data_IF_394162832505
#
_entry.id   IF_394162832505
#
_cell.length_a   1.000
_cell.length_b   1.000
_cell.length_c   1.000
_cell.angle_alpha   90.00
_cell.angle_beta   90.00
_cell.angle_gamma   90.00
#
_symmetry.space_group_name_H-M   'P 1'
#
loop_
_entity.id
_entity.type
_entity.pdbx_description
1 polymer ?
#
# COMPACT_ATOMS: atom_id res chain seq x y z
N UNK A 1 -24.26 -8.85 -17.76
CA UNK A 1 -24.54 -7.32 -18.12
C UNK A 1 -23.14 -6.92 -19.14
N UNK A 2 -22.99 -6.80 -20.03
CA UNK A 2 -21.89 -6.09 -20.77
C UNK A 2 -21.43 -4.31 -20.64
N UNK A 3 -20.78 -4.42 -19.80
CA UNK A 3 -19.93 -3.18 -19.83
C UNK A 3 -19.71 -2.82 -21.19
N UNK A 4 -20.47 -1.83 -21.64
CA UNK A 4 -19.71 -1.09 -23.23
C UNK A 4 -18.87 -0.25 -22.49
N UNK A 5 -18.06 0.34 -23.42
CA UNK A 5 -17.03 0.70 -23.32
C UNK A 5 -17.30 2.55 -23.15
N UNK A 6 -19.09 2.59 -23.57
CA UNK A 6 -19.18 3.99 -23.43
C UNK A 6 -20.14 4.29 -22.35
N UNK A 7 -20.00 3.39 -21.00
CA UNK A 7 -20.14 3.87 -19.92
C UNK A 7 -19.54 4.06 -18.81
N UNK A 8 -17.53 4.20 -19.18
CA UNK A 8 -17.18 5.24 -18.24
C UNK A 8 -17.49 6.47 -18.42
N UNK A 9 -18.02 7.12 -17.12
CA UNK A 9 -17.69 8.72 -17.41
C UNK A 9 -16.35 9.31 -17.28
N UNK A 10 -16.49 9.64 -18.71
CA UNK A 10 -14.55 10.50 -18.48
C UNK A 10 -15.12 11.64 -18.23
N UNK A 11 -15.22 11.57 -16.76
CA UNK A 11 -14.85 12.43 -15.50
C UNK A 11 -14.18 13.82 -15.93
N UNK A 12 -14.39 14.73 -17.25
CA UNK A 12 -13.50 15.76 -17.22
C UNK A 12 -13.76 16.94 -16.37
N UNK A 13 -14.13 16.31 -14.88
CA UNK A 13 -14.00 17.41 -14.21
C UNK A 13 -12.44 18.03 -14.15
N UNK A 14 -12.22 19.17 -14.45
CA UNK A 14 -11.24 20.54 -14.46
C UNK A 14 -10.40 20.10 -12.87
N UNK A 15 -9.39 19.71 -12.92
CA UNK A 15 -8.44 19.52 -12.10
C UNK A 15 -8.40 21.04 -11.48
N UNK A 16 -8.60 21.12 -10.31
CA UNK A 16 -8.18 22.38 -9.41
C UNK A 16 -7.21 22.75 -8.79
N UNK A 17 -5.46 21.55 -9.71
CA UNK A 17 -4.32 21.88 -9.78
C UNK A 17 -3.84 22.03 -10.81
N UNK A 18 -2.74 22.25 -11.01
CA UNK A 18 -1.70 22.37 -12.72
C UNK A 18 -0.37 23.40 -12.42
N UNK A 19 0.29 23.34 -13.35
CA UNK A 19 0.90 24.60 -12.84
C UNK A 19 0.69 25.86 -12.93
N UNK A 20 1.74 26.73 -12.01
CA UNK A 20 1.64 27.57 -11.63
C UNK A 20 0.79 27.85 -10.11
N UNK A 21 0.52 28.90 -9.72
CA UNK A 21 -0.23 29.14 -8.07
C UNK A 21 -1.53 28.60 -8.53
N UNK A 22 -2.20 27.44 -7.69
CA UNK A 22 -3.61 27.46 -7.54
C UNK A 22 -4.35 28.76 -6.57
N UNK A 23 -5.04 29.45 -6.83
CA UNK A 23 -5.56 30.11 -6.36
C UNK A 23 -6.57 29.58 -5.35
N UNK A 24 -6.52 29.67 -4.57
CA UNK A 24 -7.64 29.20 -3.32
C UNK A 24 -8.06 30.36 -3.20
N UNK A 25 -9.94 30.03 -3.25
CA UNK A 25 -10.97 30.58 -3.47
C UNK A 25 -11.00 31.54 -1.55
N UNK A 26 -11.14 32.83 -1.81
CA UNK A 26 -11.50 33.72 -0.64
C UNK A 26 -10.15 34.03 0.15
N UNK A 27 -8.89 33.46 -0.38
CA UNK A 27 -7.30 34.08 0.24
C UNK A 27 -6.45 34.62 -1.04
N UNK A 28 -6.19 36.31 -0.77
CA UNK A 28 -5.26 36.38 -1.49
C UNK A 28 -4.12 36.02 -1.74
N UNK A 29 -3.39 36.17 -2.82
CA UNK A 29 -2.09 35.13 -3.37
C UNK A 29 -1.14 36.46 -2.38
N UNK A 30 -0.76 36.90 -1.61
CA UNK A 30 -0.05 37.73 -1.24
C UNK A 30 0.88 36.75 -0.67
N UNK A 31 2.30 37.50 -0.60
CA UNK A 31 3.18 36.78 -0.74
C UNK A 31 3.82 36.34 1.58
N UNK A 32 2.80 35.64 1.90
CA UNK A 32 2.82 35.41 3.08
C UNK A 32 3.51 33.98 3.63
N UNK A 33 3.93 34.02 4.84
CA UNK A 33 4.52 32.42 5.38
C UNK A 33 3.38 31.49 5.04
N UNK A 34 3.45 30.52 4.93
CA UNK A 34 2.80 29.45 5.03
C UNK A 34 2.98 28.55 6.16
N UNK A 35 1.83 28.07 6.81
CA UNK A 35 1.81 27.12 7.88
C UNK A 35 2.31 25.68 8.06
N UNK A 36 2.68 25.31 6.63
CA UNK A 36 2.91 24.36 6.49
C UNK A 36 3.36 23.95 4.35
N UNK A 37 4.24 23.47 3.96
CA UNK A 37 4.60 23.56 3.16
C UNK A 37 4.89 21.89 3.25
N UNK A 38 4.00 21.17 1.79
CA UNK A 38 4.13 19.18 2.16
C UNK A 38 4.92 19.46 0.10
N UNK A 39 6.35 18.76 1.07
CA UNK A 39 7.19 18.65 -0.40
C UNK A 39 6.42 16.77 -0.97
N UNK A 40 6.26 16.84 -1.78
CA UNK A 40 5.66 15.65 -2.91
C UNK A 40 4.13 15.56 -2.74
N UNK A 41 3.52 15.67 -4.13
CA UNK A 41 2.35 15.26 -3.87
C UNK A 41 1.66 13.40 -4.32
N UNK A 42 2.02 13.17 -3.33
CA UNK A 42 2.12 11.49 -3.03
C UNK A 42 1.15 11.34 -2.44
N UNK A 43 0.22 9.91 -2.67
CA UNK A 43 -0.49 10.28 -1.42
C UNK A 43 -0.75 10.31 0.04
N UNK A 44 0.40 9.62 0.84
CA UNK A 44 0.74 10.41 2.03
C UNK A 44 0.96 11.73 2.48
N UNK A 45 1.45 12.54 1.08
CA UNK A 45 1.92 13.55 1.38
C UNK A 45 0.79 14.50 1.35
N UNK A 46 -0.37 13.98 0.52
CA UNK A 46 -1.85 14.34 0.22
C UNK A 46 -2.70 14.60 1.49
N UNK A 47 -2.44 13.02 2.28
CA UNK A 47 -3.26 12.89 3.13
C UNK A 47 -2.82 13.45 4.60
N UNK A 48 -1.45 14.22 4.62
CA UNK A 48 -1.34 15.35 5.62
C UNK A 48 -1.75 16.75 5.30
N UNK A 49 -1.64 17.10 4.32
CA UNK A 49 -2.12 18.39 3.36
C UNK A 49 -3.59 18.20 3.81
N UNK A 50 -4.22 17.27 3.96
CA UNK A 50 -5.74 17.47 3.41
C UNK A 50 -5.60 17.57 5.05
N UNK A 51 -5.49 16.77 6.45
CA UNK A 51 -5.80 16.86 8.05
C UNK A 51 -4.99 17.95 8.12
N UNK A 52 -4.10 19.21 7.60
CA UNK A 52 -3.25 20.37 8.26
C UNK A 52 -4.46 21.74 7.90
N UNK A 53 -5.35 21.21 6.32
CA UNK A 53 -6.30 21.62 5.94
C UNK A 53 -7.37 22.24 6.60
N UNK A 54 -7.91 21.12 7.36
CA UNK A 54 -9.18 20.60 7.76
C UNK A 54 -8.87 21.77 9.17
N UNK A 55 -7.89 21.40 9.53
CA UNK A 55 -7.16 21.82 10.86
C UNK A 55 -7.29 23.40 11.08
N UNK A 56 -7.27 24.26 9.69
CA UNK A 56 -7.34 25.79 9.23
C UNK A 56 -6.09 26.26 9.46
N UNK A 57 -4.98 25.33 8.63
CA UNK A 57 -3.50 25.52 8.34
C UNK A 57 -3.54 25.69 6.84
N UNK A 58 -2.79 27.37 6.92
CA UNK A 58 -2.58 28.02 5.04
C UNK A 58 -1.24 26.72 4.95
N UNK A 59 -1.84 25.45 3.78
CA UNK A 59 -0.93 24.27 3.40
C UNK A 59 -0.79 24.38 1.72
N UNK A 60 0.56 24.27 1.49
CA UNK A 60 0.68 24.11 0.06
C UNK A 60 1.52 22.61 -0.20
N UNK A 61 1.21 22.00 -1.10
CA UNK A 61 1.30 21.06 -1.71
C UNK A 61 2.62 21.26 -3.12
N UNK A 62 3.49 21.01 -3.27
CA UNK A 62 4.47 20.97 -4.44
C UNK A 62 5.12 19.72 -4.29
N UNK A 63 4.76 19.39 -6.54
CA UNK A 63 5.02 18.28 -6.84
C UNK A 63 5.72 18.57 -7.99
N UNK A 64 6.39 17.74 -7.92
CA UNK A 64 7.64 18.22 -9.29
C UNK A 64 7.53 17.16 -10.96
N UNK A 65 6.59 16.44 -10.53
CA UNK A 65 5.52 16.17 -11.88
C UNK A 65 4.93 16.58 -12.20
N UNK A 66 3.66 16.84 -13.52
CA UNK A 66 2.65 17.68 -14.00
C UNK A 66 1.74 16.55 -13.27
N UNK A 67 1.73 15.59 -12.80
CA UNK A 67 0.99 15.08 -12.28
C UNK A 67 0.65 13.89 -10.74
N UNK A 68 -0.41 14.28 -10.07
CA UNK A 68 -0.49 13.40 -8.34
C UNK A 68 -0.27 12.39 -8.48
N UNK A 69 0.76 11.70 -7.24
CA UNK A 69 -0.12 9.92 -7.08
C UNK A 69 1.33 9.68 -6.29
N UNK A 70 2.30 9.99 -6.43
CA UNK A 70 3.25 9.19 -6.67
C UNK A 70 3.37 7.34 -6.85
N UNK A 71 3.61 6.95 -5.96
CA UNK A 71 3.36 5.53 -6.24
C UNK A 71 1.43 5.34 -6.51
N UNK A 72 0.72 5.77 -5.87
CA UNK A 72 -0.52 5.50 -6.64
C UNK A 72 -0.83 6.86 -7.59
N UNK A 73 -0.34 6.14 -9.09
CA UNK A 73 -0.59 7.47 -9.71
C UNK A 73 -1.16 6.47 -10.62
N UNK A 74 -2.61 7.16 -11.61
CA UNK A 74 -2.33 6.76 -12.78
C UNK A 74 -2.43 7.31 -14.34
N UNK A 75 -1.78 6.93 -14.94
CA UNK A 75 -0.84 7.69 -16.60
C UNK A 75 -1.59 6.91 -17.47
N UNK A 76 -1.73 8.07 -18.49
CA UNK A 76 -2.19 7.75 -20.00
C UNK A 76 -0.92 7.87 -20.30
N UNK A 77 -0.38 5.81 -20.84
CA UNK A 77 0.93 6.17 -21.17
C UNK A 77 0.83 5.63 -22.92
N UNK A 78 -0.27 5.25 -23.18
CA UNK A 78 -0.72 4.67 -24.87
C UNK A 78 -1.94 5.15 -24.99
N UNK A 79 -2.59 6.53 -25.87
CA UNK A 79 -3.88 6.93 -25.97
C UNK A 79 -4.92 5.83 -26.51
N UNK A 80 -5.84 6.23 -25.41
CA UNK A 80 -6.93 5.29 -24.81
C UNK A 80 -6.66 4.50 -23.52
N UNK A 81 -5.41 4.09 -23.37
CA UNK A 81 -5.08 3.14 -22.27
C UNK A 81 -4.22 3.75 -20.58
N UNK A 82 -5.26 3.66 -19.71
CA UNK A 82 -4.84 4.44 -18.57
C UNK A 82 -4.21 3.34 -18.08
N UNK A 83 -3.06 3.35 -17.28
CA UNK A 83 -2.51 2.39 -16.14
C UNK A 83 -2.32 3.02 -14.72
N UNK A 84 -2.59 2.02 -14.24
CA UNK A 84 -1.64 2.46 -12.58
C UNK A 84 -0.76 1.90 -12.43
N UNK A 85 0.42 3.01 -12.97
CA UNK A 85 1.88 2.99 -13.16
C UNK A 85 2.57 2.06 -11.98
N UNK A 86 2.46 2.25 -11.08
CA UNK A 86 3.22 1.43 -9.71
C UNK A 86 2.56 0.66 -8.93
N UNK A 87 1.31 1.47 -8.06
CA UNK A 87 0.19 0.53 -7.05
C UNK A 87 -1.02 -0.50 -8.21
N UNK A 88 -1.25 -1.26 -7.59
CA UNK A 88 -2.17 -1.92 -8.66
C UNK A 88 -3.60 -2.31 -7.75
N UNK A 89 -3.62 -2.33 -6.48
CA UNK A 89 -4.64 -2.40 -5.62
C UNK A 89 -4.73 -1.73 -4.42
N UNK A 90 -5.67 -1.84 -3.40
CA UNK A 90 -5.66 -1.03 -2.36
C UNK A 90 -6.28 -2.28 -1.06
N UNK A 91 -5.72 -2.28 0.12
CA UNK A 91 -6.40 -3.38 0.99
C UNK A 91 -5.97 -2.28 2.31
N UNK A 92 -4.75 -1.34 2.42
CA UNK A 92 -4.27 -0.87 3.64
C UNK A 92 -4.64 0.75 3.75
N UNK A 93 -5.33 0.99 3.01
CA UNK A 93 -5.77 2.51 3.22
C UNK A 93 -6.86 2.23 4.73
N UNK A 94 -6.28 3.16 5.39
CA UNK A 94 -7.15 3.27 6.59
C UNK A 94 -8.58 3.89 6.85
N UNK A 95 -9.88 3.01 6.97
CA UNK A 95 -11.34 3.29 6.80
C UNK A 95 -11.71 4.99 7.12
N UNK A 96 -10.64 4.96 8.63
CA UNK A 96 -11.26 6.93 8.83
C UNK A 96 -10.19 7.57 8.12
N UNK A 97 -9.33 7.50 7.49
CA UNK A 97 -9.17 8.21 6.27
C UNK A 97 -9.85 8.77 5.10
N UNK A 98 -10.34 7.26 5.00
CA UNK A 98 -11.60 7.00 3.59
C UNK A 98 -12.62 8.27 3.92
N UNK A 99 -13.48 7.92 5.46
CA UNK A 99 -14.67 8.32 6.41
C UNK A 99 -13.87 10.02 6.64
N UNK A 100 -13.35 10.26 6.88
CA UNK A 100 -12.76 11.50 7.55
C UNK A 100 -12.61 12.53 6.40
N UNK A 101 -11.69 11.79 5.57
CA UNK A 101 -11.02 13.15 4.05
C UNK A 101 -12.78 12.94 3.11
N UNK A 102 -13.71 12.15 3.48
CA UNK A 102 -14.89 12.28 2.97
C UNK A 102 -14.66 11.74 1.27
N UNK A 103 -13.69 10.90 0.94
CA UNK A 103 -13.25 10.51 -0.21
C UNK A 103 -13.95 10.05 -0.96
N UNK A 104 -15.23 9.14 -0.79
CA UNK A 104 -16.39 8.91 -1.47
C UNK A 104 -17.01 9.77 -2.40
N UNK A 105 -17.56 11.19 -1.58
CA UNK A 105 -17.89 12.54 -2.15
C UNK A 105 -17.04 13.34 -3.36
N UNK A 106 -15.53 12.69 -2.81
CA UNK A 106 -14.79 12.95 -3.97
C UNK A 106 -14.52 12.31 -5.04
N UNK A 107 -15.31 11.03 -5.20
CA UNK A 107 -14.97 10.38 -6.53
C UNK A 107 -14.47 9.06 -6.57
N UNK A 108 -13.93 9.04 -5.62
CA UNK A 108 -13.05 7.42 -4.91
C UNK A 108 -14.06 6.65 -4.81
N UNK A 109 -14.14 5.11 -5.78
CA UNK A 109 -14.72 4.38 -5.43
C UNK A 109 -14.06 2.74 -5.59
N UNK A 110 -14.32 1.66 -4.49
CA UNK A 110 -13.00 0.79 -4.26
C UNK A 110 -14.52 -0.48 -4.77
N UNK A 111 -13.71 -0.95 -6.20
CA UNK A 111 -14.43 -2.52 -5.91
C UNK A 111 -13.88 -3.64 -5.52
N UNK A 112 -14.57 -4.61 -4.43
CA UNK A 112 -13.53 -5.18 -4.01
C UNK A 112 -13.39 -6.50 -5.10
N UNK A 113 -12.14 -7.12 -4.83
CA UNK A 113 -11.73 -8.52 -5.80
C UNK A 113 -12.75 -9.65 -5.34
N UNK A 114 -13.32 -10.33 -5.92
CA UNK A 114 -14.05 -11.36 -5.92
C UNK A 114 -13.33 -12.68 -6.09
N UNK A 115 -12.21 -12.69 -6.51
CA UNK A 115 -11.26 -13.77 -6.94
C UNK A 115 -10.14 -13.84 -6.59
N UNK A 116 -9.37 -15.44 -6.11
CA UNK A 116 -7.98 -15.14 -6.13
C UNK A 116 -7.51 -16.79 -7.00
N UNK A 117 -7.61 -17.02 -8.14
CA UNK A 117 -7.01 -17.62 -8.89
C UNK A 117 -5.66 -18.10 -9.56
N UNK A 118 -4.88 -19.38 -9.07
CA UNK A 118 -3.93 -20.21 -9.35
C UNK A 118 -4.22 -21.40 -9.86
N UNK A 119 -3.43 -21.38 -11.08
CA UNK A 119 -3.15 -22.52 -12.13
C UNK A 119 -1.85 -22.92 -11.89
N UNK A 120 -2.71 -24.36 -11.81
CA UNK A 120 -1.83 -25.49 -11.50
C UNK A 120 -0.92 -25.86 -13.09
N UNK A 121 0.55 -26.88 -12.33
CA UNK A 121 1.10 -27.24 -13.44
C UNK A 121 0.50 -28.67 -13.93
N UNK A 122 -0.30 -29.03 -12.99
CA UNK A 122 -0.42 -30.30 -13.40
C UNK A 122 -2.36 -30.16 -14.25
N UNK A 123 -2.73 -29.17 -14.66
CA UNK A 123 -3.49 -28.99 -15.58
C UNK A 123 -4.90 -29.15 -14.51
N UNK A 124 -5.05 -28.86 -13.21
CA UNK A 124 -5.83 -28.44 -11.82
C UNK A 124 -5.03 -26.80 -11.60
N UNK A 125 -6.46 -26.18 -11.12
CA UNK A 125 -6.87 -24.59 -10.85
C UNK A 125 -7.23 -25.17 -9.21
N UNK A 126 -6.76 -23.73 -8.44
CA UNK A 126 -7.50 -23.40 -7.13
C UNK A 126 -8.05 -22.25 -7.11
N UNK A 127 -9.44 -21.84 -7.30
CA UNK A 127 -10.04 -20.66 -7.13
C UNK A 127 -10.50 -20.38 -6.22
N UNK A 128 -10.06 -18.90 -4.94
CA UNK A 128 -10.09 -19.16 -3.97
C UNK A 128 -11.41 -17.50 -4.39
N UNK A 129 -12.61 -17.98 -3.25
CA UNK A 129 -13.28 -16.68 -4.01
C UNK A 129 -13.72 -15.73 -2.37
N UNK A 130 -14.25 -14.82 -2.55
CA UNK A 130 -15.01 -14.31 -1.46
C UNK A 130 -15.87 -14.82 -0.88
N UNK A 131 -16.49 -16.06 -1.65
CA UNK A 131 -17.82 -17.04 -0.76
C UNK A 131 -16.79 -17.82 -0.23
N UNK A 132 -16.74 -18.25 1.28
CA UNK A 132 -15.98 -19.08 1.70
C UNK A 132 -16.74 -20.77 1.82
N UNK A 133 -17.68 -20.92 1.10
CA UNK A 133 -18.28 -21.75 0.75
C UNK A 133 -17.92 -22.53 -0.75
N UNK A 134 -17.88 -21.88 -1.14
CA UNK A 134 -17.11 -22.06 -2.90
C UNK A 134 -15.81 -22.22 -2.28
N UNK A 135 -14.83 -21.16 -1.42
CA UNK A 135 -13.40 -21.29 -1.21
C UNK A 135 -13.55 -22.80 -0.70
N UNK A 136 -13.96 -23.44 0.34
CA UNK A 136 -13.52 -24.60 0.98
C UNK A 136 -14.15 -25.76 -0.14
N UNK A 137 -15.35 -25.71 -1.08
CA UNK A 137 -15.36 -26.66 -2.31
C UNK A 137 -14.03 -26.82 -3.06
N UNK A 138 -13.52 -26.05 -3.77
CA UNK A 138 -12.44 -25.71 -4.22
C UNK A 138 -10.99 -27.10 -3.82
N UNK A 139 -10.78 -25.90 -2.11
CA UNK A 139 -9.94 -26.89 -1.48
C UNK A 139 -10.16 -27.95 -1.22
N UNK A 140 -11.00 -28.70 -0.93
CA UNK A 140 -11.44 -30.03 -0.79
C UNK A 140 -11.08 -30.75 -2.10
N UNK A 141 -11.16 -30.67 -3.39
CA UNK A 141 -10.57 -31.01 -4.73
C UNK A 141 -9.25 -31.43 -4.03
N UNK A 142 -8.57 -31.22 -3.43
CA UNK A 142 -7.26 -31.22 -3.18
C UNK A 142 -6.78 -31.99 -1.69
N UNK A 143 -7.46 -31.78 -0.84
CA UNK A 143 -7.46 -32.21 0.76
C UNK A 143 -8.46 -31.21 1.07
N UNK A 144 -9.54 -32.42 1.60
CA UNK A 144 -10.58 -32.69 2.83
C UNK A 144 -10.35 -31.90 3.85
N UNK A 145 -8.97 -32.37 4.52
CA UNK A 145 -8.14 -31.80 5.72
C UNK A 145 -7.90 -30.13 5.41
N UNK A 146 -7.77 -29.70 4.74
CA UNK A 146 -7.11 -28.34 4.37
C UNK A 146 -7.98 -27.55 4.22
N UNK A 147 -9.47 -28.12 3.34
CA UNK A 147 -10.67 -27.87 3.45
C UNK A 147 -10.98 -27.42 4.81
N UNK A 148 -11.04 -28.44 5.69
CA UNK A 148 -11.82 -28.60 7.15
C UNK A 148 -11.78 -27.15 7.83
N UNK A 149 -9.87 -26.89 8.36
CA UNK A 149 -9.15 -26.41 8.85
C UNK A 149 -8.95 -24.67 8.58
N UNK A 150 -9.08 -24.52 7.18
CA UNK A 150 -9.29 -23.79 6.32
C UNK A 150 -9.66 -22.38 7.08
N UNK A 151 -11.11 -22.33 7.58
CA UNK A 151 -11.75 -21.42 8.22
C UNK A 151 -11.41 -21.19 9.64
N UNK A 152 -11.30 -22.05 10.42
CA UNK A 152 -10.28 -22.06 11.69
C UNK A 152 -9.15 -21.20 11.45
N UNK A 153 -7.99 -21.72 10.54
CA UNK A 153 -6.87 -20.37 10.13
C UNK A 153 -7.43 -19.26 10.04
N UNK A 154 -8.37 -18.92 9.17
CA UNK A 154 -8.67 -17.84 8.66
C UNK A 154 -9.44 -16.41 10.01
N UNK A 155 -10.49 -17.83 10.93
CA UNK A 155 -10.63 -17.07 12.36
C UNK A 155 -9.58 -16.87 13.27
N UNK A 156 -8.37 -17.29 13.83
CA UNK A 156 -7.19 -17.24 14.39
C UNK A 156 -6.57 -15.91 13.75
N UNK A 157 -6.37 -16.08 12.17
CA UNK A 157 -5.48 -14.80 12.05
C UNK A 157 -6.57 -13.58 11.91
N UNK A 158 -8.14 -13.51 11.81
CA UNK A 158 -8.92 -12.28 12.11
C UNK A 158 -8.77 -11.94 13.49
N UNK A 159 -8.67 -12.56 14.52
CA UNK A 159 -8.38 -12.28 15.83
C UNK A 159 -6.37 -11.53 16.30
N UNK A 160 -5.93 -12.49 15.42
CA UNK A 160 -4.48 -11.64 15.76
C UNK A 160 -4.43 -10.25 14.93
N UNK A 161 -5.17 -10.03 13.77
CA UNK A 161 -4.90 -9.04 13.19
C UNK A 161 -5.93 -7.22 14.15
N UNK A 162 -7.16 -8.12 14.20
CA UNK A 162 -7.85 -7.27 15.23
C UNK A 162 -6.98 -6.91 16.34
N UNK A 163 -6.21 -7.26 17.03
CA UNK A 163 -5.04 -7.45 18.07
C UNK A 163 -4.09 -6.34 18.23
N UNK A 164 -3.25 -7.06 16.46
CA UNK A 164 -2.15 -5.99 15.99
C UNK A 164 -2.23 -4.66 15.24
N UNK A 165 -3.61 -4.39 14.57
CA UNK A 165 -4.04 -3.10 14.05
C UNK A 165 -3.69 -2.18 14.77
N UNK A 166 -4.44 -2.14 16.17
CA UNK A 166 -4.73 -0.67 16.65
C UNK A 166 -3.20 0.05 17.83
N UNK A 167 -2.20 -1.43 17.54
CA UNK A 167 -1.18 -1.30 18.00
C UNK A 167 -0.11 -0.64 16.49
N UNK A 168 -0.04 -1.41 15.54
CA UNK A 168 0.19 -0.48 14.03
C UNK A 168 0.05 1.04 13.92
N UNK A 169 -1.63 1.36 13.97
CA UNK A 169 -2.33 2.14 13.99
C UNK A 169 -1.79 3.64 15.27
N UNK A 170 -1.16 3.21 16.50
CA UNK A 170 -0.81 3.74 17.45
C UNK A 170 0.53 4.82 17.23
N UNK A 171 0.57 5.72 18.14
CA UNK A 171 2.10 6.47 18.09
C UNK A 171 3.08 5.56 18.36
N UNK A 172 4.11 5.01 18.64
CA UNK A 172 5.09 4.30 19.26
C UNK A 172 5.70 5.08 19.98
N UNK A 173 5.29 4.41 21.45
CA UNK A 173 5.98 5.10 22.87
C UNK A 173 7.23 5.10 23.03
N UNK A 174 7.94 6.26 23.41
CA UNK A 174 9.02 5.62 23.82
C UNK A 174 9.59 5.40 24.83
N UNK A 175 10.43 4.30 24.93
CA UNK A 175 10.87 3.26 26.03
C UNK A 175 11.38 3.85 26.37
N UNK A 176 12.73 4.91 26.40
CA UNK A 176 12.77 5.32 27.36
C UNK A 176 12.72 6.65 28.31
N UNK A 177 11.38 6.95 27.92
CA UNK A 177 10.47 8.37 28.65
C UNK A 177 10.13 8.02 29.93
N UNK A 178 10.42 8.79 30.81
CA UNK A 178 9.32 8.64 32.60
C UNK A 178 8.47 9.86 31.96
N UNK A 179 8.06 10.20 31.04
CA UNK A 179 6.57 11.11 30.74
C UNK A 179 5.29 9.95 30.93
N UNK A 180 4.59 10.55 32.03
CA UNK A 180 3.21 9.86 32.31
C UNK A 180 1.91 9.78 30.70
N UNK A 181 2.11 10.03 30.08
CA UNK A 181 1.74 9.79 28.69
C UNK A 181 2.28 8.16 28.09
N UNK A 182 3.48 8.22 27.85
CA UNK A 182 4.32 7.43 27.29
C UNK A 182 4.46 6.23 27.83
N UNK A 183 4.19 6.12 29.88
CA UNK A 183 4.24 4.87 30.75
C UNK A 183 3.08 4.39 30.64
N UNK A 184 1.99 5.34 30.30
CA UNK A 184 0.58 4.81 30.31
C UNK A 184 0.32 3.50 29.17
N UNK A 185 0.87 4.56 27.90
CA UNK A 185 0.58 4.22 26.83
C UNK A 185 1.26 2.52 26.70
N UNK A 186 2.63 2.24 27.42
CA UNK A 186 3.07 1.25 27.67
C UNK A 186 2.45 0.09 28.63
N UNK A 187 1.59 0.81 29.55
CA UNK A 187 0.78 0.07 30.29
C UNK A 187 0.21 -0.54 29.76
N UNK A 188 -0.63 0.32 29.05
CA UNK A 188 -2.11 -0.45 28.15
C UNK A 188 -1.44 -1.43 26.98
N UNK A 189 -0.24 -0.95 26.16
CA UNK A 189 0.15 -2.11 25.54
C UNK A 189 0.25 -3.60 26.44
N UNK A 190 1.17 -3.72 27.29
CA UNK A 190 1.42 -5.05 28.26
C UNK A 190 -0.01 -5.37 29.22
N UNK A 191 -1.14 -4.65 28.89
CA UNK A 191 -2.15 -5.31 29.67
C UNK A 191 -2.59 -5.76 28.21
N UNK A 192 -3.16 -5.30 27.21
CA UNK A 192 -3.38 -6.32 26.11
C UNK A 192 -2.69 -7.08 25.74
N UNK A 193 -1.43 -7.87 25.61
CA UNK A 193 -0.74 -9.20 26.25
C UNK A 193 -0.85 -9.58 26.93
N UNK A 194 -1.37 -9.39 28.10
CA UNK A 194 -1.67 -10.26 29.58
C UNK A 194 -2.84 -10.85 28.81
N UNK A 195 -3.52 -10.29 28.45
CA UNK A 195 -5.25 -10.27 28.12
C UNK A 195 -5.22 -11.34 27.48
N UNK A 196 -4.20 -11.82 26.42
CA UNK A 196 -4.33 -12.70 25.27
C UNK A 196 -4.30 -13.58 26.22
N UNK A 197 -5.61 -14.80 25.52
CA UNK A 197 -5.39 -16.13 25.66
C UNK A 197 -4.18 -17.10 25.26
N UNK A 198 -4.20 -18.86 25.54
CA UNK A 198 -2.79 -19.17 24.87
C UNK A 198 -2.31 -19.24 23.92
N UNK A 199 -3.76 -19.64 23.14
CA UNK A 199 -3.20 -19.66 21.77
C UNK A 199 -3.51 -18.56 21.21
N UNK A 200 -3.56 -17.22 21.47
CA UNK A 200 -3.56 -16.20 20.52
C UNK A 200 -2.38 -15.91 20.48
N UNK A 201 -1.82 -15.66 22.02
CA UNK A 201 -0.39 -15.51 22.40
C UNK A 201 0.36 -16.39 21.28
N UNK A 202 0.66 -17.27 21.68
CA UNK A 202 1.25 -18.65 20.95
C UNK A 202 1.26 -18.06 19.10
N UNK A 203 0.27 -18.23 18.91
CA UNK A 203 0.30 -17.32 17.41
C UNK A 203 0.85 -16.45 16.73
N UNK A 204 0.55 -15.27 17.81
CA UNK A 204 1.02 -13.95 17.90
C UNK A 204 2.59 -14.15 17.95
N UNK A 205 3.40 -14.77 19.12
CA UNK A 205 4.58 -15.05 18.61
C UNK A 205 5.38 -15.74 17.56
N UNK A 206 4.58 -16.75 17.00
CA UNK A 206 5.48 -17.52 15.96
C UNK A 206 4.85 -16.20 14.62
N UNK A 207 3.67 -15.61 14.25
CA UNK A 207 3.67 -14.66 13.15
C UNK A 207 4.68 -13.58 13.28
N UNK A 208 5.13 -13.39 14.19
CA UNK A 208 6.33 -12.28 15.07
C UNK A 208 7.62 -12.51 14.51
N UNK A 209 7.96 -14.13 14.65
CA UNK A 209 9.61 -14.46 14.19
C UNK A 209 9.40 -15.90 13.18
N UNK A 210 8.55 -16.55 12.69
CA UNK A 210 8.79 -17.25 11.83
C UNK A 210 8.43 -17.13 10.38
N UNK A 211 8.84 -18.03 9.46
CA UNK A 211 8.65 -18.27 7.90
C UNK A 211 7.34 -17.81 7.56
N UNK A 212 6.78 -17.52 6.44
CA UNK A 212 5.29 -17.72 6.24
C UNK A 212 5.20 -19.26 5.80
N UNK A 213 5.93 -19.65 5.09
CA UNK A 213 5.89 -21.45 4.88
C UNK A 213 6.03 -21.83 6.15
N UNK A 214 6.35 -21.85 6.88
CA UNK A 214 7.01 -23.15 7.76
C UNK A 214 5.41 -22.82 8.89
N UNK A 215 4.93 -21.31 8.95
CA UNK A 215 3.40 -20.93 9.44
C UNK A 215 2.34 -21.59 9.04
N UNK A 216 2.41 -22.02 7.45
CA UNK A 216 1.72 -22.59 6.85
C UNK A 216 1.72 -23.82 6.98
N UNK A 217 2.32 -24.85 7.09
CA UNK A 217 3.26 -25.99 6.93
C UNK A 217 2.54 -26.85 8.38
N UNK A 218 2.39 -26.20 9.36
CA UNK A 218 1.69 -26.15 10.69
C UNK A 218 0.18 -26.36 10.09
N UNK A 219 -0.56 -25.57 9.81
CA UNK A 219 -2.12 -25.67 9.07
C UNK A 219 -2.56 -26.51 8.12
N UNK A 220 -1.66 -26.58 6.68
CA UNK A 220 -2.03 -27.09 5.69
C UNK A 220 -0.68 -28.10 5.27
N UNK A 221 -1.77 -28.96 4.62
CA UNK A 221 -0.30 -30.28 3.78
C UNK A 221 -0.72 -29.98 2.18
N UNK A 222 -1.44 -29.14 1.25
CA UNK A 222 -1.38 -28.90 0.30
C UNK A 222 -0.29 -27.65 -0.43
N UNK A 223 0.57 -27.48 -1.14
CA UNK A 223 1.45 -26.88 -1.67
C UNK A 223 0.35 -25.53 -2.91
N UNK A 224 -0.57 -26.26 -3.43
CA UNK A 224 -1.31 -25.58 -4.15
C UNK A 224 -2.10 -24.65 -3.35
N UNK A 225 -2.52 -24.64 -1.74
CA UNK A 225 -2.86 -23.79 -1.24
C UNK A 225 -2.14 -22.94 -0.39
N UNK A 226 -0.89 -23.41 -0.04
CA UNK A 226 0.38 -22.60 0.90
C UNK A 226 1.10 -21.67 0.20
N UNK A 227 1.08 -21.93 -1.46
CA UNK A 227 2.20 -21.49 -2.04
C UNK A 227 1.76 -19.91 -2.54
N UNK A 228 0.56 -19.76 -2.79
CA UNK A 228 -0.47 -18.36 -3.34
C UNK A 228 -1.02 -17.79 -2.03
N UNK A 229 -0.91 -18.53 -0.55
CA UNK A 229 -1.02 -17.34 0.47
C UNK A 229 0.25 -17.29 0.81
N UNK A 230 1.33 -17.73 1.06
CA UNK A 230 2.68 -17.80 1.56
C UNK A 230 3.17 -16.38 0.70
N UNK A 231 3.03 -15.83 -0.64
CA UNK A 231 3.17 -14.91 -1.24
C UNK A 231 3.13 -13.73 -0.95
N UNK A 232 1.72 -13.58 0.43
CA UNK A 232 1.33 -12.44 1.15
C UNK A 232 2.57 -11.97 1.97
N UNK A 233 3.32 -12.86 2.36
CA UNK A 233 4.12 -13.03 3.44
C UNK A 233 6.22 -12.04 2.52
N UNK A 234 5.63 -12.18 1.70
CA UNK A 234 6.64 -11.47 0.66
C UNK A 234 6.79 -10.19 -0.45
N UNK A 235 5.37 -10.00 0.02
CA UNK A 235 5.16 -8.53 -0.92
C UNK A 235 5.77 -7.09 -0.24
N UNK A 236 6.70 -6.33 -1.25
CA UNK A 236 7.42 -5.25 -0.55
C UNK A 236 8.72 -5.78 0.11
N UNK A 237 8.96 -7.09 0.24
CA UNK A 237 10.67 -7.57 1.12
C UNK A 237 11.16 -7.98 -0.11
N UNK A 238 12.77 -8.24 0.21
CA UNK A 238 13.57 -9.08 -0.29
C UNK A 238 13.78 -9.81 0.53
N UNK A 239 12.92 -10.94 0.68
CA UNK A 239 13.07 -11.98 1.29
C UNK A 239 12.30 -13.61 0.63
N UNK A 240 12.29 -14.33 0.90
CA UNK A 240 12.10 -15.56 0.11
C UNK A 240 10.99 -15.98 1.20
N UNK A 241 9.72 -16.95 0.74
CA UNK A 241 8.83 -17.65 1.97
C UNK A 241 9.18 -18.12 2.75
N UNK A 242 10.78 -18.78 2.59
CA UNK A 242 10.87 -19.59 4.28
C UNK A 242 11.96 -18.52 4.91
N UNK A 243 11.89 -17.46 4.29
CA UNK A 243 12.58 -16.03 5.17
C UNK A 243 12.09 -16.09 6.78
N UNK A 244 12.71 -16.15 7.65
CA UNK A 244 12.18 -15.75 9.28
C UNK A 244 11.71 -14.25 9.13
N UNK A 245 10.47 -14.14 9.94
CA UNK A 245 9.83 -12.59 10.01
C UNK A 245 8.69 -12.78 8.56
N UNK A 246 8.26 -13.48 7.90
CA UNK A 246 7.89 -12.96 6.91
C UNK A 246 6.33 -13.84 6.80
N UNK A 247 6.13 -14.35 8.09
CA UNK A 247 4.90 -14.71 8.94
C UNK A 247 4.25 -12.78 9.38
N UNK A 248 5.01 -12.17 9.65
CA UNK A 248 4.34 -11.06 10.20
C UNK A 248 3.79 -10.30 9.03
N UNK A 249 4.91 -9.96 7.54
CA UNK A 249 4.44 -9.66 6.93
C UNK A 249 2.88 -10.25 6.12
N UNK A 250 3.21 -11.63 6.09
CA UNK A 250 1.58 -12.05 6.15
C UNK A 250 0.92 -11.80 6.76
N UNK A 251 1.02 -11.76 8.27
CA UNK A 251 -0.54 -11.02 9.41
C UNK A 251 -0.74 -9.53 8.36
N UNK A 252 -0.12 -9.24 8.50
CA UNK A 252 -0.11 -7.77 7.82
C UNK A 252 -0.95 -7.13 6.67
N UNK A 253 -0.48 -8.38 5.66
CA UNK A 253 -1.45 -8.15 4.50
C UNK A 253 -3.18 -9.12 4.36
N UNK A 254 -3.19 -9.51 6.11
CA UNK A 254 -5.06 -9.69 6.30
C UNK A 254 -5.14 -8.54 7.67
N UNK A 255 -4.48 -8.11 7.53
CA UNK A 255 -5.59 -6.34 8.37
C UNK A 255 -6.09 -5.43 7.56
N UNK A 256 -5.66 -5.52 5.93
CA UNK A 256 -6.36 -5.29 4.96
C UNK A 256 -8.00 -4.94 5.03
N UNK A 257 -8.49 -3.96 4.93
CA UNK A 257 -10.02 -3.91 5.33
C UNK A 257 -10.67 -2.41 4.04
N UNK A 258 -11.96 -3.17 3.47
CA UNK A 258 -12.56 -2.17 2.60
C UNK A 258 -14.30 -2.13 3.08
N UNK A 259 -14.52 -0.97 3.64
CA UNK A 259 -15.84 -0.61 4.03
C UNK A 259 -16.63 -1.84 4.76
N UNK A 260 -15.17 -2.18 5.98
CA UNK A 260 -15.62 -2.74 7.21
C UNK A 260 -14.98 -4.60 7.09
N UNK A 261 -15.04 -4.63 5.66
CA UNK A 261 -14.55 -6.04 5.40
C UNK A 261 -13.38 -6.45 6.01
N UNK A 262 -12.48 -6.95 6.23
CA UNK A 262 -11.37 -7.32 6.90
C UNK A 262 -11.17 -8.48 5.93
N UNK A 263 -9.48 -8.46 5.42
CA UNK A 263 -9.17 -9.37 4.62
C UNK A 263 -9.79 -8.81 3.20
N UNK A 264 -10.33 -7.77 3.11
CA UNK A 264 -10.84 -7.19 1.67
C UNK A 264 -9.52 -6.27 0.91
N UNK A 265 -9.31 -6.94 -0.03
CA UNK A 265 -8.53 -6.41 -1.06
C UNK A 265 -9.56 -5.66 -2.55
N UNK A 266 -9.29 -4.62 -3.40
CA UNK A 266 -9.87 -3.87 -4.19
C UNK A 266 -9.45 -2.87 -5.42
N UNK A 267 -9.89 -3.12 -6.23
CA UNK A 267 -9.02 -2.10 -7.15
C UNK A 267 -9.72 -0.64 -7.37
N UNK A 268 -9.37 0.41 -7.41
CA UNK A 268 -9.98 1.46 -7.24
C UNK A 268 -10.91 1.97 -9.18
N UNK A 269 -11.63 2.15 -9.10
CA UNK A 269 -12.59 2.45 -10.06
C UNK A 269 -11.30 4.36 -10.72
N UNK A 270 -10.67 3.33 -12.30
CA UNK A 270 -9.87 4.78 -12.88
C UNK A 270 -8.63 4.52 -12.53
N UNK A 271 -8.54 3.43 -11.73
CA UNK A 271 -6.88 3.33 -11.39
C UNK A 271 -6.73 3.53 -10.03
N UNK A 272 -5.09 3.64 -9.78
CA UNK A 272 -4.94 3.95 -7.99
C UNK A 272 -4.37 5.33 -8.05
N UNK A 273 -4.55 6.25 -9.19
CA UNK A 273 -4.58 7.63 -9.36
C UNK A 273 -5.79 7.99 -8.80
N UNK A 274 -6.56 7.64 -8.93
CA UNK A 274 -7.98 7.97 -7.88
C UNK A 274 -8.17 8.20 -7.04
N UNK A 275 -7.10 7.24 -5.97
CA UNK A 275 -7.24 7.28 -4.71
C UNK A 275 -6.59 8.72 -4.22
N UNK A 276 -5.10 9.17 -4.94
CA UNK A 276 -4.59 10.26 -4.64
C UNK A 276 -5.22 11.08 -5.51
N UNK A 277 -6.49 11.30 -6.65
CA UNK A 277 -7.12 12.49 -6.73
C UNK A 277 -8.27 13.06 -5.74
N UNK A 278 -8.91 11.55 -5.37
CA UNK A 278 -9.75 12.33 -4.20
C UNK A 278 -9.28 12.76 -3.30
N UNK A 279 -8.76 12.45 -2.27
CA UNK A 279 -7.10 12.98 -1.30
C UNK A 279 -7.00 14.59 -1.91
N UNK A 280 -6.46 14.37 -2.84
CA UNK A 280 -6.28 16.04 -3.70
C UNK A 280 -7.91 16.89 -3.34
N UNK A 281 -8.79 16.59 -4.32
CA UNK A 281 -9.84 17.19 -4.20
C UNK A 281 -10.34 17.57 -2.34
N UNK A 282 -10.46 16.50 -1.78
CA UNK A 282 -10.57 16.85 -0.48
C UNK A 282 -9.32 18.06 -0.28
N UNK A 283 -8.49 17.78 0.17
CA UNK A 283 -7.38 18.90 0.21
C UNK A 283 -7.85 19.97 0.25
N UNK A 284 -8.04 20.03 -0.99
CA UNK A 284 -8.20 21.35 -2.01
C UNK A 284 -9.38 22.26 -1.56
N UNK A 285 -10.56 21.51 -1.39
CA UNK A 285 -11.83 21.80 -0.79
C UNK A 285 -11.66 22.11 0.69
N UNK A 286 -10.76 21.49 1.11
CA UNK A 286 -10.60 22.09 2.89
C UNK A 286 -9.21 23.49 2.87
N UNK A 287 -9.23 23.80 1.60
CA UNK A 287 -8.54 25.26 1.66
C UNK A 287 -6.56 24.78 1.63
N UNK A 288 -6.39 23.68 1.30
CA UNK A 288 -5.36 23.33 0.86
C UNK A 288 -4.72 24.22 -0.78
N UNK A 289 -3.51 24.51 -1.18
CA UNK A 289 -3.24 24.65 -2.59
C UNK A 289 -2.18 23.40 -2.93
N UNK A 290 -2.56 23.65 -3.65
CA UNK A 290 -1.12 22.31 -4.91
C UNK A 290 -0.73 22.89 -5.53
N UNK A 291 0.42 22.80 -6.33
CA UNK A 291 1.15 23.49 -7.07
C UNK A 291 1.78 22.23 -7.73
N UNK A 292 1.63 22.23 -8.97
CA UNK A 292 2.62 20.65 -9.80
C UNK A 292 3.57 21.22 -10.74
N UNK A 293 4.80 20.64 -11.54
CA UNK A 293 5.40 21.09 -12.13
C UNK A 293 6.36 22.43 -10.97
N UNK A 294 6.50 21.62 -9.71
CA UNK A 294 7.61 22.58 -9.03
C UNK A 294 8.33 21.87 -8.25
N UNK A 295 9.63 21.80 -9.03
CA UNK A 295 10.45 20.41 -7.97
C UNK A 295 11.28 21.86 -6.94
N UNK A 296 11.19 20.80 -5.78
CA UNK A 296 11.80 21.63 -4.50
C UNK A 296 13.05 20.90 -4.59
N UNK A 297 14.23 22.03 -4.61
CA UNK A 297 15.64 22.00 -4.66
C UNK A 297 16.14 21.70 -3.31
N UNK A 298 15.59 22.85 -2.42
CA UNK A 298 16.58 22.72 -1.21
C UNK A 298 15.58 23.20 -0.21
N UNK A 299 15.57 22.47 1.35
CA UNK A 299 14.52 22.84 2.41
C UNK A 299 15.69 23.91 3.22
N UNK A 300 15.33 25.34 3.21
CA UNK A 300 16.04 26.22 3.80
C UNK A 300 15.92 25.87 5.28
N UNK A 301 17.19 26.20 5.86
CA UNK A 301 17.56 25.26 7.47
C UNK A 301 18.04 26.74 7.91
N UNK A 302 17.85 27.80 9.00
CA UNK A 302 18.12 28.48 9.48
C UNK A 302 18.51 28.06 11.23
N UNK A 303 19.58 28.13 12.20
CA UNK A 303 19.77 28.07 13.34
C UNK A 303 19.01 26.90 13.60
N UNK A 304 18.85 25.65 13.19
CA UNK A 304 19.06 24.45 13.25
C UNK A 304 17.45 23.84 12.50
N UNK A 305 16.51 24.88 12.35
CA UNK A 305 15.02 24.90 12.04
C UNK A 305 14.70 25.55 10.50
N UNK A 306 14.03 24.29 10.33
CA UNK A 306 13.09 24.55 8.96
C UNK A 306 12.63 25.63 8.86
N UNK A 307 12.54 26.52 8.01
CA UNK A 307 12.25 28.14 7.24
C UNK A 307 11.08 27.69 6.11
N UNK A 308 11.67 27.28 5.42
CA UNK A 308 10.78 27.21 4.36
C UNK A 308 11.23 26.69 3.01
N UNK A 309 11.22 26.12 1.64
CA UNK A 309 12.06 25.87 0.64
C UNK A 309 12.33 26.55 -0.10
N UNK A 310 13.53 25.94 -1.57
CA UNK A 310 13.65 27.00 -2.20
C UNK A 310 13.14 25.93 -3.43
N UNK A 311 12.88 26.22 -4.43
CA UNK A 311 12.27 25.40 -6.27
C UNK A 311 13.17 25.73 -6.93
N UNK A 312 13.46 24.62 -8.09
CA UNK A 312 14.30 24.31 -8.78
C UNK A 312 14.57 26.00 -9.56
N UNK A 313 14.21 26.53 -10.03
CA UNK A 313 13.63 28.05 -10.26
C UNK A 313 14.29 29.39 -9.87
N UNK A 314 14.91 28.93 -8.59
CA UNK A 314 15.78 29.36 -7.48
C UNK A 314 14.45 30.35 -6.45
N UNK A 315 12.94 30.27 -6.96
CA UNK A 315 12.04 31.07 -5.79
C UNK A 315 12.08 30.20 -4.83
N UNK A 316 12.36 31.43 -3.51
CA UNK A 316 12.26 30.75 -2.44
C UNK A 316 10.43 31.12 -1.57
N UNK A 317 9.94 29.94 -1.17
CA UNK A 317 8.49 29.76 -0.33
C UNK A 317 8.97 29.95 1.12
N UNK A 318 8.41 30.65 2.31
CA UNK A 318 8.64 30.51 3.41
C UNK A 318 7.47 29.54 3.98
N UNK A 319 8.02 28.93 4.86
CA UNK A 319 6.85 28.03 5.82
C UNK A 319 7.18 27.86 7.87
N UNK A 320 6.34 27.72 8.39
CA UNK A 320 6.54 27.31 9.78
C UNK A 320 6.76 25.69 9.48
N UNK A 321 6.36 24.50 9.22
CA UNK A 321 6.89 23.59 9.01
C UNK A 321 6.92 22.85 7.61
N UNK A 322 7.78 22.37 7.44
CA UNK A 322 8.19 21.46 6.39
C UNK A 322 8.04 19.99 6.57
N UNK A 323 6.77 19.54 5.88
CA UNK A 323 7.20 18.02 5.36
C UNK A 323 7.48 17.40 4.04
N UNK A 324 8.11 16.50 4.53
CA UNK A 324 8.55 16.26 3.20
C UNK A 324 7.97 14.58 3.18
N UNK A 325 7.22 14.23 1.52
CA UNK A 325 6.71 12.71 1.08
C UNK A 325 7.92 11.79 0.33
N UNK A 326 9.15 12.23 0.35
CA UNK A 326 10.07 11.77 -0.57
C UNK A 326 10.82 10.96 0.80
N UNK A 327 11.97 10.17 0.13
CA UNK A 327 12.21 9.02 0.84
C UNK A 327 13.27 9.82 2.06
N UNK A 328 13.67 8.87 2.93
CA UNK A 328 14.79 9.82 4.14
C UNK A 328 16.31 10.07 3.57
N UNK A 329 16.56 9.28 2.58
CA UNK A 329 17.75 9.95 1.76
C UNK A 329 17.31 11.06 0.85
N UNK A 330 17.05 11.32 0.27
CA UNK A 330 16.24 12.37 -0.44
C UNK A 330 16.02 13.60 0.28
N UNK A 331 15.21 13.64 1.21
CA UNK A 331 14.99 14.65 2.45
C UNK A 331 16.25 14.88 2.85
N UNK A 332 16.78 14.15 3.87
CA UNK A 332 18.01 14.95 4.55
C UNK A 332 19.06 14.72 3.94
N UNK A 333 19.55 14.17 2.77
CA UNK A 333 21.26 13.84 2.65
C UNK A 333 21.20 14.67 1.55
N UNK A 334 19.75 15.11 0.66
CA UNK A 334 19.48 16.26 -0.62
C UNK A 334 19.12 16.91 -0.53
N UNK A 335 17.95 17.16 -0.14
CA UNK A 335 17.20 18.49 0.39
C UNK A 335 17.64 19.42 1.74
N UNK A 336 17.38 18.66 2.75
CA UNK A 336 18.33 19.53 3.59
C UNK A 336 19.93 19.80 3.89
N UNK A 337 20.42 18.54 3.33
CA UNK A 337 22.01 18.30 2.98
C UNK A 337 22.71 18.37 4.46
N UNK A 338 24.07 17.71 4.57
CA UNK A 338 24.30 16.56 5.19
C UNK A 338 25.14 17.48 6.50
N UNK A 339 25.40 18.83 6.24
CA UNK A 339 26.05 19.61 6.77
C UNK A 339 24.83 20.08 8.26
N UNK A 340 23.59 20.20 8.31
CA UNK A 340 23.19 20.19 8.78
C UNK A 340 22.49 19.24 9.80
N UNK A 341 22.97 17.83 10.01
CA UNK A 341 22.66 17.25 10.43
C UNK A 341 24.05 16.26 11.28
N UNK A 342 23.29 15.40 12.41
CA UNK A 342 24.17 14.79 13.16
C UNK A 342 25.10 13.71 12.09
N UNK A 343 26.51 13.66 12.14
CA UNK A 343 26.93 12.51 11.72
C UNK A 343 26.43 10.85 11.02
N UNK A 344 26.39 11.22 12.97
CA UNK A 344 25.38 9.70 12.94
C UNK A 344 24.33 9.35 12.43
N UNK A 345 23.39 9.95 12.58
CA UNK A 345 22.25 10.24 11.45
C UNK A 345 22.43 9.80 10.10
N UNK A 346 23.32 10.68 9.43
CA UNK A 346 23.90 11.04 8.16
C UNK A 346 24.43 9.43 7.95
N UNK A 347 24.98 8.49 8.83
CA UNK A 347 26.06 7.57 8.64
C UNK A 347 24.70 6.42 8.65
N UNK A 348 23.77 6.69 9.34
CA UNK A 348 22.54 5.71 9.61
C UNK A 348 22.01 5.62 7.76
N UNK A 349 21.53 6.58 7.46
CA UNK A 349 20.98 7.11 6.29
C UNK A 349 21.63 6.36 5.33
N UNK A 350 23.10 6.36 4.98
CA UNK A 350 24.08 5.87 4.03
C UNK A 350 23.83 4.69 3.93
N UNK A 351 23.73 3.86 5.11
CA UNK A 351 23.95 2.79 5.36
C UNK A 351 22.73 1.52 5.11
N UNK A 352 21.11 2.57 5.18
CA UNK A 352 19.83 2.04 5.02
C UNK A 352 20.13 1.82 3.54
N UNK A 353 18.87 0.44 3.31
CA UNK A 353 19.26 -0.07 2.05
C UNK A 353 17.75 0.16 1.28
N UNK A 354 17.88 0.71 0.09
CA UNK A 354 16.67 0.82 -0.70
C UNK A 354 16.50 -0.53 -1.63
N UNK A 355 16.04 -2.30 -1.34
CA UNK A 355 16.01 -2.73 -2.48
C UNK A 355 14.38 -3.76 -2.89
N UNK A 356 14.22 -2.99 -4.09
CA UNK A 356 13.13 -3.90 -4.28
C UNK A 356 13.29 -5.43 -4.97
N UNK A 357 12.00 -5.83 -5.05
CA UNK A 357 12.17 -7.16 -5.12
C UNK A 357 11.19 -7.23 -6.65
N UNK A 358 10.64 -6.38 -6.94
CA UNK A 358 9.66 -6.23 -7.66
C UNK A 358 9.51 -5.93 -8.83
N UNK A 359 9.47 -5.90 -10.22
CA UNK A 359 9.27 -5.15 -11.13
C UNK A 359 7.69 -5.29 -12.13
N UNK A 360 7.38 -4.71 -12.36
CA UNK A 360 5.78 -4.47 -12.80
C UNK A 360 5.82 -4.31 -14.30
N UNK A 361 4.93 -4.51 -15.23
CA UNK A 361 4.61 -4.52 -16.60
C UNK A 361 3.29 -4.41 -16.82
N UNK A 362 2.95 -3.15 -17.33
CA UNK A 362 1.48 -2.70 -17.95
C UNK A 362 1.30 -3.64 -19.21
N UNK A 363 0.04 -4.30 -19.69
CA UNK A 363 0.22 -4.85 -21.05
C UNK A 363 -1.09 -3.97 -21.20
N UNK A 364 -1.52 -3.77 -22.35
CA UNK A 364 -2.35 -3.85 -23.22
C UNK A 364 -2.89 -5.06 -24.16
N UNK A 365 -4.05 -5.46 -23.93
CA UNK A 365 -4.21 -6.99 -24.45
C UNK A 365 -5.67 -6.88 -25.62
N UNK A 366 -5.50 -7.73 -26.54
CA UNK A 366 -6.95 -8.20 -27.18
C UNK A 366 -7.92 -8.64 -26.20
N UNK A 367 -8.07 -9.60 -25.88
CA UNK A 367 -8.53 -10.53 -25.07
C UNK A 367 -8.08 -10.36 -23.70
N UNK A 368 -9.06 -11.35 -22.62
CA UNK A 368 -8.55 -11.94 -21.95
C UNK A 368 -7.65 -13.11 -21.93
N UNK A 369 -6.65 -13.53 -20.74
CA UNK A 369 -6.10 -14.48 -20.81
C UNK A 369 -7.05 -15.78 -20.75
N UNK A 370 -6.57 -16.92 -21.29
CA UNK A 370 -7.11 -18.11 -21.32
C UNK A 370 -6.58 -19.42 -20.74
N UNK A 371 -7.03 -20.21 -19.71
CA UNK A 371 -5.74 -20.57 -19.09
C UNK A 371 -6.63 -22.32 -19.32
N UNK A 372 -5.73 -22.97 -20.21
CA UNK A 372 -6.10 -24.66 -20.31
C UNK A 372 -6.94 -25.53 -18.91
N UNK A 373 -5.98 -25.10 -17.02
CA UNK A 373 -7.09 -25.41 -16.58
C UNK A 373 -8.14 -25.31 -15.94
N UNK A 374 -8.46 -24.04 -16.63
CA UNK A 374 -10.25 -23.62 -16.69
C UNK A 374 -10.17 -22.40 -17.77
N UNK A 375 -10.50 -23.39 -18.45
CA UNK A 375 -10.91 -22.33 -19.91
C UNK A 375 -12.11 -21.66 -19.79
N UNK A 376 -11.80 -20.12 -20.25
CA UNK A 376 -13.03 -19.58 -20.07
C UNK A 376 -14.78 -19.59 -21.27
N UNK A 377 -14.07 -20.59 -21.64
CA UNK A 377 -15.65 -20.86 -22.29
C UNK A 377 -16.25 -21.87 -21.52
N UNK A 378 -15.74 -22.35 -20.65
CA UNK A 378 -16.56 -22.84 -19.66
C UNK A 378 -16.94 -21.96 -18.06
N UNK A 379 -15.72 -21.44 -17.53
CA UNK A 379 -15.90 -20.47 -16.79
C UNK A 379 -16.86 -19.34 -16.69
N UNK A 380 -17.33 -18.89 -18.02
CA UNK A 380 -17.46 -17.38 -17.65
C UNK A 380 -16.77 -16.60 -17.28
N UNK A 381 -15.55 -16.46 -17.37
CA UNK A 381 -14.43 -15.66 -16.83
C UNK A 381 -14.43 -15.20 -15.30
N UNK A 382 -15.58 -15.45 -14.84
CA UNK A 382 -15.52 -15.38 -13.63
C UNK A 382 -14.21 -15.46 -12.96
N UNK A 383 -13.33 -16.47 -12.86
CA UNK A 383 -12.15 -16.76 -12.10
C UNK A 383 -11.16 -15.23 -12.47
N UNK A 384 -11.11 -15.03 -13.12
CA UNK A 384 -10.08 -13.72 -13.65
C UNK A 384 -11.06 -11.99 -13.10
N UNK A 385 -11.86 -12.42 -12.16
CA UNK A 385 -12.84 -11.09 -11.68
C UNK A 385 -11.79 -10.59 -10.33
N UNK A 386 -10.79 -10.90 -10.20
CA UNK A 386 -9.60 -10.61 -9.30
C UNK A 386 -8.31 -10.82 -9.50
N UNK A 387 -7.26 -11.52 -8.36
CA UNK A 387 -6.00 -11.63 -9.00
C UNK A 387 -5.58 -13.02 -9.46
N UNK A 388 -4.73 -13.42 -10.53
CA UNK A 388 -4.11 -14.80 -10.37
C UNK A 388 -2.62 -14.79 -10.34
N UNK A 389 -2.30 -16.10 -9.37
CA UNK A 389 -1.04 -15.74 -8.97
C UNK A 389 -0.41 -17.20 -9.51
N UNK A 390 0.57 -17.23 -9.99
CA UNK A 390 1.29 -18.29 -10.50
C UNK A 390 2.16 -18.76 -9.56
N UNK A 391 2.17 -19.73 -8.75
CA UNK A 391 2.70 -19.90 -7.13
C UNK A 391 2.63 -21.58 -7.60
N UNK A 392 3.09 -22.14 -7.88
CA UNK A 392 1.88 -23.60 -7.90
C UNK A 392 3.12 -24.57 -6.82
N UNK A 393 3.92 -24.08 -6.30
CA UNK A 393 4.52 -24.59 -4.90
C UNK A 393 5.25 -23.49 -3.90
N UNK A 394 6.01 -23.88 -2.87
CA UNK A 394 6.80 -23.30 -2.01
C UNK A 394 8.38 -23.48 -2.27
N UNK A 395 8.66 -24.73 -3.19
CA UNK A 395 9.67 -24.76 -3.67
C UNK A 395 10.20 -23.73 -4.56
N UNK A 396 9.16 -23.55 -5.64
CA UNK A 396 9.07 -22.68 -6.43
C UNK A 396 9.02 -21.25 -6.15
N UNK A 397 8.71 -20.37 -5.22
CA UNK A 397 8.67 -18.88 -5.00
C UNK A 397 10.08 -19.06 -3.94
N UNK A 398 10.69 -20.44 -3.50
CA UNK A 398 12.22 -20.25 -2.90
C UNK A 398 13.11 -20.13 -3.72
N UNK A 399 13.24 -21.00 -5.10
CA UNK A 399 14.19 -21.11 -6.08
C UNK A 399 13.85 -19.64 -6.44
N UNK A 400 12.99 -19.11 -6.63
CA UNK A 400 13.05 -18.05 -7.55
C UNK A 400 13.70 -16.70 -6.42
N UNK A 401 13.67 -16.80 -5.23
CA UNK A 401 14.34 -15.33 -4.54
C UNK A 401 15.69 -16.12 -4.11
N UNK A 402 16.13 -17.62 -4.25
CA UNK A 402 17.82 -17.87 -4.04
C UNK A 402 18.29 -17.20 -4.87
N UNK A 403 17.85 -17.80 -6.67
CA UNK A 403 18.37 -17.06 -8.07
C UNK A 403 18.70 -15.55 -7.71
N UNK A 404 17.16 -14.77 -7.39
CA UNK A 404 18.05 -13.09 -6.99
C UNK A 404 18.97 -12.91 -5.73
N UNK A 405 18.86 -13.83 -4.62
CA UNK A 405 19.85 -13.46 -3.64
C UNK A 405 21.05 -13.70 -4.39
N UNK A 406 21.37 -14.52 -5.09
CA UNK A 406 22.56 -14.84 -5.23
C UNK A 406 22.58 -13.94 -6.99
N UNK A 407 22.36 -12.75 -6.41
CA UNK A 407 22.56 -11.64 -7.96
C UNK A 407 22.27 -12.09 -9.21
N UNK A 408 21.27 -13.87 -9.57
CA UNK A 408 20.95 -14.07 -10.77
C UNK A 408 19.50 -13.50 -11.15
N UNK A 409 18.94 -13.29 -12.55
CA UNK A 409 17.57 -13.19 -13.14
C UNK A 409 16.97 -14.60 -12.70
N UNK A 410 15.64 -14.38 -12.17
CA UNK A 410 14.80 -15.35 -11.37
C UNK A 410 14.20 -15.93 -12.91
N UNK A 411 14.70 -16.90 -13.53
CA UNK A 411 13.84 -17.57 -14.57
C UNK A 411 12.74 -18.01 -14.40
N UNK A 412 12.13 -18.82 -13.31
CA UNK A 412 10.72 -18.28 -12.94
C UNK A 412 10.19 -17.72 -11.95
N UNK A 413 10.14 -16.89 -11.90
CA UNK A 413 9.67 -15.41 -11.35
C UNK A 413 8.11 -15.76 -10.59
N UNK A 414 7.48 -15.49 -9.66
CA UNK A 414 6.58 -15.13 -8.87
C UNK A 414 5.99 -14.47 -9.99
N UNK A 415 4.51 -14.77 -10.24
CA UNK A 415 3.85 -13.52 -11.75
C UNK A 415 2.33 -13.41 -10.74
N UNK A 416 1.78 -12.44 -10.47
CA UNK A 416 0.45 -11.30 -10.07
C UNK A 416 -0.05 -10.79 -11.07
N UNK A 417 -0.92 -11.78 -11.35
CA UNK A 417 -1.71 -10.43 -12.75
C UNK A 417 -3.03 -9.87 -11.96
N UNK A 418 -3.48 -8.49 -12.20
CA UNK A 418 -4.48 -8.14 -11.91
C UNK A 418 -5.26 -6.83 -12.89
#
# INVERSE_FOLDING_TARGET
MQLTADTIPRDNQERPWGPGEVKVPGRSSGGGTWDAIVIGGGHNGLTAAAYLARAGQKVLVLEQRHVLGGACVSEEIYPGFVYSVCSYVVSLLRPWIVRDLELARHGLCILPLETSFTPGLDGRSLCRWVESARTRREIAAFSPRDAEIYPRFGQLMGRVSRFVKPIIDAEAPRLNSLHPRDLLDLAAHGQRLRDMDADLRTAFLKLMTASAADYLDEWFETDVLKAPMSVSGIIGTMLGVRSPGTAYVLLHHYMGEIDGAFRAWGFARGGTGAISEAIARSAVSSGAAIRTEAPVSEIIVEQGTARGVVLADGSELAARSVLSGCDPRRTFLQLVGEGHLPAQFTGDLKRFRYRGSSGKVNLAVDRLPDFACRPNAESGHHHLVGDVAIAPSIAYLERAFDEAKAGQFSRRPYINMV
#
